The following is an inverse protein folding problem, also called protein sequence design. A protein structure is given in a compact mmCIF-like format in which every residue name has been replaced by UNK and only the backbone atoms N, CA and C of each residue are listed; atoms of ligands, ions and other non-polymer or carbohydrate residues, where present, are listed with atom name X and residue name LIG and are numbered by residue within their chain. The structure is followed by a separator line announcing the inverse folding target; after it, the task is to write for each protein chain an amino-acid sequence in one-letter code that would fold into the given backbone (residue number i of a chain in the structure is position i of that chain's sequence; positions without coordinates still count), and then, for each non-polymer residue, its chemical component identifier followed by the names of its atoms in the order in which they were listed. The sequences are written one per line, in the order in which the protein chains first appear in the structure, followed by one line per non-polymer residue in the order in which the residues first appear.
data_IF_487073347087
#
_entry.id   IF_487073347087
#
_cell.length_a   1.000
_cell.length_b   1.000
_cell.length_c   1.000
_cell.angle_alpha   90.00
_cell.angle_beta   90.00
_cell.angle_gamma   90.00
#
_symmetry.space_group_name_H-M   'P 1'
#
loop_
_entity.id
_entity.type
_entity.pdbx_description
1 polymer ?
#
# COMPACT_ATOMS: atom_id res chain seq x y z
N UNK A 1 -59.67 7.71 -22.32
CA UNK A 1 -60.59 6.92 -22.83
C UNK A 1 -59.70 5.91 -21.38
N UNK A 2 -60.00 5.92 -20.80
CA UNK A 2 -60.06 4.68 -19.97
C UNK A 2 -58.88 3.80 -19.93
N UNK A 3 -58.13 3.69 -18.69
CA UNK A 3 -58.47 2.49 -17.21
C UNK A 3 -57.72 1.40 -17.52
N UNK A 4 -56.72 0.56 -16.68
CA UNK A 4 -57.20 -0.14 -15.94
C UNK A 4 -55.68 -0.17 -14.77
N UNK A 5 -55.68 0.08 -13.77
CA UNK A 5 -54.88 -1.42 -12.97
C UNK A 5 -55.81 -2.18 -12.36
N UNK A 6 -56.07 -2.91 -11.49
CA UNK A 6 -54.81 -3.61 -10.61
C UNK A 6 -54.52 -4.91 -10.12
N UNK A 7 -53.56 -5.60 -9.97
CA UNK A 7 -53.37 -6.13 -8.58
C UNK A 7 -52.69 -6.76 -7.83
N UNK A 8 -52.80 -6.21 -6.42
CA UNK A 8 -52.00 -6.90 -5.01
C UNK A 8 -52.50 -7.94 -4.98
N UNK A 9 -51.31 -9.19 -4.57
CA UNK A 9 -51.56 -10.34 -4.01
C UNK A 9 -50.36 -10.47 -2.75
N UNK A 10 -51.10 -9.90 -1.22
CA UNK A 10 -49.99 -10.57 0.06
C UNK A 10 -50.37 -12.16 -0.14
N UNK A 11 -49.31 -12.51 0.54
CA UNK A 11 -49.59 -14.15 1.54
C UNK A 11 -49.04 -13.68 2.61
N UNK A 12 -49.87 -14.31 3.73
CA UNK A 12 -49.91 -14.25 4.74
C UNK A 12 -49.12 -15.15 5.81
N UNK A 13 -48.89 -14.72 6.89
CA UNK A 13 -48.32 -15.56 7.90
C UNK A 13 -48.74 -16.41 8.17
N UNK A 14 -47.94 -17.82 8.50
CA UNK A 14 -48.59 -18.92 8.96
C UNK A 14 -47.86 -19.16 10.33
N UNK A 15 -48.25 -19.03 11.40
CA UNK A 15 -47.68 -19.66 12.84
C UNK A 15 -48.07 -21.05 13.07
N UNK A 16 -47.40 -21.53 13.76
CA UNK A 16 -48.26 -22.75 14.27
C UNK A 16 -46.88 -23.36 15.71
N UNK A 17 -47.59 -23.35 16.66
CA UNK A 17 -47.27 -23.50 18.14
C UNK A 17 -46.63 -24.93 18.40
N UNK A 18 -46.45 -24.58 19.19
CA UNK A 18 -46.63 -26.04 20.71
C UNK A 18 -46.14 -27.28 20.17
N UNK A 19 -45.36 -27.86 21.02
CA UNK A 19 -45.66 -29.26 22.09
C UNK A 19 -44.48 -28.76 23.35
N UNK A 20 -44.96 -28.94 24.42
CA UNK A 20 -43.79 -28.92 25.97
C UNK A 20 -44.24 -30.37 26.40
N UNK A 21 -43.02 -30.95 26.94
CA UNK A 21 -42.89 -31.71 27.79
C UNK A 21 -41.97 -31.59 28.78
N UNK A 22 -42.95 -31.74 29.61
CA UNK A 22 -42.36 -31.79 31.19
C UNK A 22 -42.18 -33.14 31.44
N UNK A 23 -41.21 -33.71 32.20
CA UNK A 23 -41.41 -34.54 32.69
C UNK A 23 -39.89 -34.93 34.13
N UNK A 24 -40.60 -34.28 34.94
CA UNK A 24 -40.25 -34.78 36.80
C UNK A 24 -38.65 -34.90 37.46
N UNK A 25 -38.23 -34.78 39.03
CA UNK A 25 -37.14 -34.97 38.89
C UNK A 25 -37.25 -36.05 39.68
N UNK A 26 -36.40 -36.88 39.93
CA UNK A 26 -35.98 -37.99 40.35
C UNK A 26 -34.42 -38.11 41.34
N UNK A 27 -34.39 -38.02 42.68
CA UNK A 27 -33.55 -38.46 43.73
C UNK A 27 -32.26 -38.63 43.30
N UNK A 28 -31.17 -37.69 43.71
CA UNK A 28 -30.21 -38.65 44.25
C UNK A 28 -29.89 -37.91 45.71
N UNK A 29 -29.85 -38.17 46.90
CA UNK A 29 -29.43 -37.96 48.25
C UNK A 29 -28.84 -38.69 48.38
N UNK A 30 -27.13 -38.57 48.88
CA UNK A 30 -26.31 -39.58 49.47
C UNK A 30 -24.96 -39.86 48.69
N UNK A 31 -24.38 -39.23 47.94
CA UNK A 31 -22.72 -39.19 48.98
C UNK A 31 -22.39 -37.86 49.18
N UNK A 32 -22.26 -37.26 50.38
CA UNK A 32 -21.39 -36.45 51.13
C UNK A 32 -20.87 -36.63 52.17
N UNK A 33 -19.83 -37.89 51.80
CA UNK A 33 -18.73 -38.31 52.92
C UNK A 33 -17.39 -38.44 52.72
N UNK A 34 -17.13 -38.60 51.02
CA UNK A 34 -15.87 -38.96 50.23
C UNK A 34 -15.26 -38.15 50.27
N UNK A 35 -15.10 -36.69 50.18
CA UNK A 35 -14.44 -35.62 49.49
C UNK A 35 -13.49 -35.21 50.48
N UNK A 36 -13.35 -35.23 51.65
CA UNK A 36 -12.69 -34.46 52.69
C UNK A 36 -11.09 -34.98 53.01
N UNK A 37 -10.92 -36.36 52.85
CA UNK A 37 -9.96 -37.64 52.85
C UNK A 37 -9.00 -36.73 51.90
N UNK A 38 -9.30 -36.08 50.51
CA UNK A 38 -7.98 -35.92 49.17
C UNK A 38 -7.35 -34.95 49.11
N UNK A 39 -7.72 -33.65 50.30
CA UNK A 39 -7.39 -32.28 49.77
C UNK A 39 -5.97 -32.23 50.55
N UNK A 40 -5.70 -33.28 51.46
CA UNK A 40 -4.43 -32.59 52.60
C UNK A 40 -2.79 -33.14 51.88
N UNK A 41 -3.51 -34.38 50.79
CA UNK A 41 -1.62 -34.33 50.12
C UNK A 41 -1.11 -33.53 48.75
N UNK A 42 -1.78 -32.51 48.35
CA UNK A 42 -1.23 -31.96 47.52
C UNK A 42 -0.32 -30.23 47.89
N UNK A 43 -0.46 -30.56 49.15
CA UNK A 43 0.76 -28.90 49.74
C UNK A 43 1.97 -29.13 49.93
N UNK A 44 2.48 -30.05 49.33
CA UNK A 44 4.21 -30.38 49.18
C UNK A 44 5.16 -30.30 48.25
N UNK A 45 4.76 -29.20 47.45
CA UNK A 45 5.39 -29.35 46.26
C UNK A 45 5.57 -27.68 45.43
N UNK A 46 5.57 -26.96 46.58
CA UNK A 46 5.98 -25.64 45.95
C UNK A 46 7.35 -25.96 45.82
N UNK A 47 8.34 -26.53 45.01
CA UNK A 47 9.61 -25.79 44.96
C UNK A 47 9.27 -24.66 44.42
N UNK A 48 10.41 -23.47 45.15
CA UNK A 48 10.63 -22.23 44.73
C UNK A 48 10.88 -22.33 43.47
N UNK A 49 10.50 -22.06 42.02
CA UNK A 49 11.19 -21.97 40.77
C UNK A 49 12.01 -20.97 41.21
N UNK A 50 13.51 -21.04 40.53
CA UNK A 50 14.31 -20.37 40.47
C UNK A 50 13.96 -18.65 39.58
N UNK A 51 14.49 -17.81 39.96
CA UNK A 51 13.81 -16.51 39.42
C UNK A 51 14.30 -16.70 37.88
N UNK A 52 13.34 -16.51 37.12
CA UNK A 52 13.38 -16.24 35.57
C UNK A 52 14.49 -15.43 35.63
N UNK A 53 15.61 -15.51 34.48
CA UNK A 53 16.31 -14.46 34.36
C UNK A 53 15.43 -13.16 33.83
N UNK A 54 15.88 -11.91 34.34
CA UNK A 54 15.91 -10.36 34.60
C UNK A 54 15.66 -10.51 33.37
N UNK A 55 14.70 -10.58 32.13
CA UNK A 55 14.64 -10.10 30.99
C UNK A 55 14.40 -8.45 31.24
N UNK A 56 15.01 -7.52 30.89
CA UNK A 56 15.04 -6.22 31.23
C UNK A 56 13.28 -5.93 30.50
N UNK A 57 12.62 -4.97 31.70
CA UNK A 57 11.25 -4.63 31.50
C UNK A 57 11.33 -4.30 29.96
N UNK A 58 10.29 -4.29 29.81
CA UNK A 58 9.95 -3.93 28.12
C UNK A 58 9.93 -2.01 28.24
N UNK A 59 10.73 -1.41 27.36
CA UNK A 59 11.07 -0.01 27.74
C UNK A 59 9.81 0.52 27.06
N UNK A 60 9.43 1.46 28.34
CA UNK A 60 8.52 2.62 28.73
C UNK A 60 8.61 3.15 26.91
N UNK A 61 6.90 3.18 26.05
CA UNK A 61 7.09 3.85 24.75
C UNK A 61 7.50 5.73 25.13
N UNK A 62 8.25 6.17 24.55
CA UNK A 62 7.95 7.70 24.83
C UNK A 62 7.94 8.29 23.79
N UNK A 63 7.57 8.17 22.87
CA UNK A 63 7.03 8.52 21.49
C UNK A 63 6.42 7.20 20.84
N UNK A 64 5.39 7.92 19.93
CA UNK A 64 4.45 7.56 19.00
C UNK A 64 4.53 8.43 17.49
N UNK A 65 5.23 7.87 16.71
CA UNK A 65 5.84 8.25 14.79
C UNK A 65 4.19 7.81 14.32
N UNK A 66 3.21 8.65 14.23
CA UNK A 66 2.29 7.90 12.93
C UNK A 66 2.69 8.50 11.45
N UNK A 67 2.79 7.44 10.59
CA UNK A 67 3.52 7.77 9.27
C UNK A 67 2.43 7.13 8.66
N UNK A 68 1.66 7.70 7.47
CA UNK A 68 0.59 7.15 6.80
C UNK A 68 0.61 7.80 5.56
N UNK A 69 -0.06 7.32 4.41
CA UNK A 69 0.23 7.20 2.99
C UNK A 69 0.70 6.68 1.95
N UNK A 70 1.34 7.11 1.04
CA UNK A 70 1.57 6.41 -0.32
C UNK A 70 1.75 4.75 -0.16
N UNK A 71 1.55 3.71 -0.72
CA UNK A 71 1.59 2.38 -0.62
C UNK A 71 2.74 1.96 -1.64
N UNK A 72 3.20 2.98 -2.55
CA UNK A 72 4.67 2.96 -2.84
C UNK A 72 6.08 2.67 -1.81
N UNK A 73 5.68 3.64 -0.95
CA UNK A 73 6.59 4.00 0.32
C UNK A 73 6.34 2.73 1.32
N UNK A 74 5.07 1.99 1.57
CA UNK A 74 5.07 0.92 2.65
C UNK A 74 5.96 -0.05 3.36
N UNK A 75 6.26 -0.33 1.73
CA UNK A 75 7.92 -1.74 2.77
C UNK A 75 8.72 -1.15 2.99
N UNK A 76 9.07 0.17 2.18
CA UNK A 76 10.76 0.94 2.70
C UNK A 76 10.38 1.36 4.07
N UNK A 77 9.00 2.12 4.28
CA UNK A 77 8.77 3.22 5.75
C UNK A 77 8.61 2.01 6.74
N UNK A 78 8.28 0.56 6.39
CA UNK A 78 8.18 -0.78 7.26
C UNK A 78 9.39 -0.76 8.02
N UNK A 79 10.52 -1.23 6.49
CA UNK A 79 11.73 -1.71 6.82
C UNK A 79 12.59 -0.32 7.55
N UNK A 80 12.27 0.68 7.39
CA UNK A 80 12.68 1.93 8.40
C UNK A 80 12.11 1.67 9.89
N UNK A 81 11.14 1.37 9.82
CA UNK A 81 10.55 1.45 11.19
C UNK A 81 11.07 0.31 12.13
N UNK A 82 11.31 -1.05 11.52
CA UNK A 82 11.59 -2.27 11.76
C UNK A 82 13.08 -2.07 12.07
N UNK A 83 14.06 -1.78 11.25
CA UNK A 83 15.65 -1.52 11.83
C UNK A 83 15.49 0.16 12.84
N UNK A 84 14.95 1.07 12.33
CA UNK A 84 14.68 1.95 13.92
C UNK A 84 14.34 1.73 15.08
N UNK A 85 13.89 0.50 15.31
CA UNK A 85 13.30 -0.01 16.23
C UNK A 85 14.65 -0.32 17.63
N UNK A 86 15.63 -0.99 16.56
CA UNK A 86 17.14 -1.56 17.18
C UNK A 86 17.57 -0.53 17.72
N UNK A 87 17.68 0.85 17.18
CA UNK A 87 18.85 2.16 17.91
C UNK A 87 17.66 2.54 18.75
N UNK A 88 16.65 3.00 18.54
CA UNK A 88 15.09 3.54 19.73
C UNK A 88 14.46 2.98 20.22
N UNK A 89 14.30 1.57 21.15
CA UNK A 89 13.31 1.04 21.36
C UNK A 89 12.11 1.86 22.41
N UNK A 90 12.46 2.80 22.57
CA UNK A 90 11.23 3.96 22.91
C UNK A 90 10.38 4.24 22.21
N UNK A 91 11.10 4.31 21.22
CA UNK A 91 9.97 5.07 19.96
C UNK A 91 9.24 3.67 18.88
N UNK A 92 7.57 4.46 19.31
CA UNK A 92 7.09 3.11 18.29
C UNK A 92 6.91 4.01 16.87
N UNK A 93 7.00 3.37 15.85
CA UNK A 93 6.56 3.99 14.61
C UNK A 93 5.39 3.09 13.72
N UNK A 94 4.10 4.04 13.52
CA UNK A 94 3.15 3.67 13.16
C UNK A 94 2.80 3.69 11.50
N UNK A 95 3.14 2.68 10.78
CA UNK A 95 2.86 2.72 9.32
C UNK A 95 1.87 2.53 8.40
N UNK A 96 1.06 3.60 8.25
CA UNK A 96 -0.07 2.76 6.94
C UNK A 96 -0.11 3.30 5.77
N UNK A 97 -0.58 2.76 4.94
CA UNK A 97 -1.33 2.90 3.23
C UNK A 97 -2.20 3.65 3.14
N UNK A 98 -2.69 3.55 2.03
CA UNK A 98 -4.01 4.46 1.78
C UNK A 98 -3.68 4.85 0.31
N UNK A 99 -2.94 5.65 0.13
CA UNK A 99 -2.19 6.14 -1.00
C UNK A 99 -1.80 7.41 -0.50
N UNK A 100 -1.46 8.63 -1.48
CA UNK A 100 -0.28 10.04 -0.64
C UNK A 100 -1.76 10.51 -0.44
N UNK A 101 -2.62 10.83 -1.60
CA UNK A 101 -3.80 11.36 -1.23
C UNK A 101 -4.44 11.30 0.57
N UNK A 102 -4.40 10.45 0.74
CA UNK A 102 -4.96 10.09 2.21
C UNK A 102 -3.94 10.66 3.35
N UNK A 103 -2.46 10.30 2.85
CA UNK A 103 -1.49 10.69 4.00
C UNK A 103 -1.29 12.03 3.46
N UNK A 104 -1.34 13.16 2.62
CA UNK A 104 -1.88 14.61 3.22
C UNK A 104 -2.97 14.88 3.58
N UNK A 105 -3.75 14.20 2.95
CA UNK A 105 -5.47 14.98 3.88
C UNK A 105 -4.99 14.44 5.39
N UNK A 106 -4.58 13.04 5.98
CA UNK A 106 -4.19 13.22 7.56
C UNK A 106 -3.63 14.15 8.20
N UNK A 107 -2.26 14.45 7.66
CA UNK A 107 -1.35 15.10 7.62
C UNK A 107 -2.32 16.87 7.95
N UNK A 108 -2.72 17.32 6.53
CA UNK A 108 -3.67 18.84 6.94
C UNK A 108 -4.41 18.40 8.32
N UNK A 109 -5.09 17.46 8.21
CA UNK A 109 -5.70 17.13 9.36
C UNK A 109 -4.97 16.89 10.81
N UNK A 110 -3.64 17.45 11.01
CA UNK A 110 -2.97 17.10 12.15
C UNK A 110 -3.12 15.68 13.31
N UNK A 111 -3.89 14.29 12.31
CA UNK A 111 -3.64 12.95 12.57
C UNK A 111 -2.60 12.55 12.49
N UNK A 112 -1.61 12.77 11.73
CA UNK A 112 -0.37 12.03 11.71
C UNK A 112 0.94 13.04 11.54
N UNK A 113 2.03 12.36 12.08
CA UNK A 113 3.06 13.16 12.03
C UNK A 113 3.75 13.30 10.85
N UNK A 114 3.68 12.45 10.07
CA UNK A 114 4.78 12.17 8.84
C UNK A 114 3.70 11.37 7.65
N UNK A 115 3.59 11.91 6.37
CA UNK A 115 2.72 11.60 5.24
C UNK A 115 3.73 11.43 3.93
N UNK A 116 3.86 10.06 3.95
CA UNK A 116 4.10 9.33 2.56
C UNK A 116 3.65 9.99 1.16
N UNK A 117 4.50 10.16 0.38
CA UNK A 117 4.07 10.73 -1.17
C UNK A 117 4.86 10.37 -1.85
N UNK A 118 4.23 9.89 -3.06
CA UNK A 118 5.05 9.36 -4.37
C UNK A 118 5.05 10.07 -5.66
N UNK A 119 4.63 11.48 -5.29
CA UNK A 119 4.48 12.63 -5.94
C UNK A 119 4.25 14.00 -4.93
N UNK A 120 4.58 14.56 -5.66
CA UNK A 120 5.17 16.20 -4.75
C UNK A 120 3.25 16.60 -4.23
N UNK A 121 3.00 17.68 -2.98
CA UNK A 121 1.78 18.44 -2.91
C UNK A 121 1.37 19.43 -3.83
N UNK A 122 0.27 19.26 -4.28
CA UNK A 122 -0.44 20.19 -5.21
C UNK A 122 -0.13 21.42 -4.74
N UNK A 123 -0.59 22.32 -5.31
CA UNK A 123 -0.54 23.51 -4.45
C UNK A 123 -2.16 23.88 -4.00
N UNK A 124 -3.20 23.26 -3.80
CA UNK A 124 -4.08 23.61 -3.33
C UNK A 124 -4.36 22.35 -1.66
N UNK A 125 -3.54 21.18 -2.20
CA UNK A 125 -2.95 20.92 -0.60
C UNK A 125 -2.20 21.37 0.08
N UNK A 126 -1.04 22.27 -0.25
CA UNK A 126 -0.11 23.02 0.68
C UNK A 126 -1.30 24.65 0.90
N UNK A 127 -1.93 24.70 0.09
CA UNK A 127 -3.06 26.22 0.45
C UNK A 127 -3.62 25.51 1.98
N UNK A 128 -4.37 24.26 1.50
CA UNK A 128 -5.20 23.83 2.40
C UNK A 128 -4.75 23.80 3.91
N UNK A 129 -3.39 23.35 3.83
CA UNK A 129 -2.56 22.99 5.15
C UNK A 129 -2.16 24.55 5.43
N UNK A 130 -1.70 25.51 4.50
CA UNK A 130 -1.35 26.26 5.57
C UNK A 130 -2.74 27.42 6.56
N UNK A 131 -4.03 27.09 5.66
CA UNK A 131 -5.75 27.43 5.91
C UNK A 131 -5.68 26.78 7.24
N UNK A 132 -4.83 25.50 7.48
CA UNK A 132 -5.29 25.06 9.38
C UNK A 132 -4.15 25.06 10.02
N UNK A 133 -3.21 26.30 9.67
CA UNK A 133 -2.10 26.63 10.34
C UNK A 133 -0.79 25.62 10.23
N UNK A 134 -0.82 24.50 9.51
CA UNK A 134 0.63 23.90 8.91
C UNK A 134 1.03 24.28 7.71
N UNK A 135 2.61 24.21 8.10
CA UNK A 135 3.59 24.83 7.04
C UNK A 135 4.10 23.72 6.20
N UNK A 136 3.88 22.76 5.58
CA UNK A 136 4.34 21.34 5.16
C UNK A 136 6.02 21.52 4.85
N UNK A 137 6.76 20.75 5.60
CA UNK A 137 8.04 20.53 5.19
C UNK A 137 8.30 18.88 4.28
N UNK A 138 9.14 19.38 3.26
CA UNK A 138 9.28 18.20 2.02
C UNK A 138 10.36 17.78 2.62
N UNK A 139 10.93 16.20 2.38
CA UNK A 139 12.34 15.45 2.54
C UNK A 139 11.97 14.66 1.45
N UNK A 140 12.78 15.00 0.24
CA UNK A 140 12.98 13.74 -0.86
C UNK A 140 13.75 12.49 0.22
N UNK A 141 13.43 11.12 0.03
CA UNK A 141 13.53 10.31 0.66
C UNK A 141 14.21 8.98 -0.30
N UNK A 142 13.95 9.03 -1.25
CA UNK A 142 14.35 8.17 -2.27
C UNK A 142 13.86 8.24 -3.56
N UNK A 143 14.41 8.06 -4.79
CA UNK A 143 13.95 8.10 -6.20
C UNK A 143 13.30 6.60 -6.15
N UNK A 144 12.60 6.79 -7.30
CA UNK A 144 11.53 5.77 -8.07
C UNK A 144 11.69 5.36 -9.50
N UNK A 145 11.97 4.01 -9.84
CA UNK A 145 11.44 3.74 -11.28
C UNK A 145 10.06 3.30 -11.34
N UNK A 146 9.36 4.04 -12.42
CA UNK A 146 7.89 3.18 -12.52
C UNK A 146 7.85 2.41 -13.34
N UNK A 147 8.10 0.72 -12.72
CA UNK A 147 8.72 -0.24 -14.32
C UNK A 147 6.95 -0.36 -14.48
N UNK A 148 6.81 -0.51 -15.84
CA UNK A 148 5.61 -1.12 -16.44
C UNK A 148 5.63 -2.88 -16.40
N UNK A 149 5.38 -3.60 -15.97
CA UNK A 149 5.35 -4.51 -15.67
C UNK A 149 4.20 -5.43 -16.33
N UNK A 150 4.63 -7.23 -16.96
CA UNK A 150 3.43 -7.86 -17.41
C UNK A 150 4.03 -9.11 -16.97
N UNK A 151 2.65 -9.83 -17.19
CA UNK A 151 3.04 -11.55 -17.23
C UNK A 151 4.26 -11.71 -17.69
N UNK A 152 5.33 -13.05 -17.10
CA UNK A 152 6.25 -13.67 -17.64
C UNK A 152 6.17 -14.40 -19.40
N UNK A 153 4.53 -14.98 -19.20
CA UNK A 153 4.32 -15.40 -20.47
C UNK A 153 3.82 -14.48 -21.57
N UNK A 154 4.04 -13.34 -21.18
CA UNK A 154 3.61 -12.27 -22.23
C UNK A 154 4.31 -12.13 -23.57
N UNK A 155 5.02 -12.01 -24.56
CA UNK A 155 6.13 -11.77 -25.44
C UNK A 155 6.44 -10.64 -25.48
N UNK A 156 6.14 -9.79 -25.54
CA UNK A 156 6.48 -8.49 -25.27
C UNK A 156 7.44 -7.90 -24.57
N UNK A 157 8.41 -6.81 -24.97
CA UNK A 157 9.26 -6.85 -24.47
C UNK A 157 9.61 -5.30 -24.16
N UNK A 158 9.57 -4.85 -25.28
CA UNK A 158 9.44 -3.40 -25.65
C UNK A 158 8.38 -2.33 -25.75
N UNK A 159 8.30 -1.44 -25.19
CA UNK A 159 7.26 -0.34 -25.35
C UNK A 159 7.48 1.52 -25.67
N UNK A 160 7.15 1.99 -26.39
CA UNK A 160 7.00 3.33 -26.26
C UNK A 160 6.34 4.06 -25.07
N UNK A 161 6.09 5.54 -24.91
CA UNK A 161 5.54 6.68 -23.88
C UNK A 161 4.42 5.88 -24.92
N UNK A 162 4.54 6.30 -26.22
CA UNK A 162 3.17 6.40 -26.58
C UNK A 162 2.43 5.44 -27.22
N UNK A 163 3.06 4.58 -27.13
CA UNK A 163 2.59 2.43 -26.66
C UNK A 163 1.57 2.68 -25.61
N UNK A 164 2.29 3.05 -24.77
CA UNK A 164 2.18 2.53 -22.84
C UNK A 164 0.67 3.77 -23.52
N UNK A 165 0.44 4.99 -23.52
CA UNK A 165 -0.68 5.82 -23.62
C UNK A 165 -1.54 5.12 -24.39
N UNK A 166 -1.32 5.04 -25.45
CA UNK A 166 -2.15 4.29 -26.47
C UNK A 166 -3.31 2.73 -25.77
N UNK A 167 -2.13 2.28 -24.75
CA UNK A 167 -2.82 0.85 -24.26
C UNK A 167 -3.91 1.76 -23.66
N UNK A 168 -3.21 2.45 -22.29
CA UNK A 168 -3.89 2.85 -21.65
C UNK A 168 -5.12 3.87 -21.48
N UNK A 169 -5.00 4.67 -22.47
CA UNK A 169 -6.23 5.24 -23.06
C UNK A 169 -7.79 4.22 -23.64
N UNK A 170 -6.88 3.15 -24.33
CA UNK A 170 -7.96 2.10 -25.12
C UNK A 170 -7.52 2.22 -26.32
N UNK A 171 -6.96 2.84 -26.82
CA UNK A 171 -6.54 2.98 -28.50
C UNK A 171 -6.12 1.22 -29.15
N UNK A 172 -5.61 0.88 -27.97
CA UNK A 172 -4.64 -0.20 -28.22
C UNK A 172 -5.25 -1.58 -27.07
N UNK A 173 -6.08 -2.49 -27.87
CA UNK A 173 -6.57 -3.02 -26.65
C UNK A 173 -6.27 -4.63 -27.25
N UNK A 174 -5.53 -4.76 -27.66
CA UNK A 174 -4.84 -6.32 -27.83
C UNK A 174 -3.30 -6.45 -28.14
N UNK A 175 -2.85 -7.50 -27.74
CA UNK A 175 -1.73 -7.58 -27.47
C UNK A 175 -0.69 -7.60 -29.01
N UNK A 176 -1.70 -8.57 -29.77
CA UNK A 176 -1.30 -8.05 -31.64
C UNK A 176 -0.71 -7.46 -31.93
N UNK A 177 -1.29 -6.16 -31.57
CA UNK A 177 -0.87 -5.00 -32.35
C UNK A 177 0.47 -4.67 -31.88
N UNK A 178 1.01 -5.13 -30.98
CA UNK A 178 2.73 -4.86 -30.30
C UNK A 178 3.67 -6.39 -30.52
N UNK A 179 3.03 -7.22 -31.35
CA UNK A 179 3.69 -8.08 -31.64
C UNK A 179 4.10 -9.17 -30.74
N UNK A 180 2.75 -9.39 -29.73
CA UNK A 180 2.48 -10.11 -28.49
C UNK A 180 1.24 -11.24 -29.42
N UNK A 181 0.82 -12.05 -28.48
CA UNK A 181 0.00 -12.66 -29.42
C UNK A 181 -1.60 -12.60 -28.93
N UNK A 182 -2.42 -13.01 -29.60
CA UNK A 182 -3.90 -12.96 -29.94
C UNK A 182 -4.88 -12.79 -28.86
N UNK A 183 -4.42 -11.92 -27.82
CA UNK A 183 -5.39 -11.81 -26.63
C UNK A 183 -5.57 -9.88 -26.52
N UNK A 184 -6.90 -10.09 -25.61
CA UNK A 184 -7.21 -8.78 -25.51
C UNK A 184 -6.13 -8.32 -24.06
N UNK A 185 -5.95 -7.21 -24.08
CA UNK A 185 -5.37 -6.29 -22.68
C UNK A 185 -6.05 -6.42 -21.78
N UNK A 186 -5.51 -6.77 -20.28
CA UNK A 186 -6.09 -6.06 -19.29
C UNK A 186 -5.55 -5.11 -18.28
N UNK A 187 -6.14 -3.80 -18.28
CA UNK A 187 -5.85 -2.76 -17.64
C UNK A 187 -5.35 -2.64 -15.97
N UNK A 188 -4.71 -2.61 -15.48
CA UNK A 188 -4.36 -2.19 -14.19
C UNK A 188 -3.66 -1.00 -13.90
N UNK A 189 -4.56 -0.41 -12.76
CA UNK A 189 -4.33 0.91 -12.54
C UNK A 189 -3.84 0.80 -11.07
N UNK A 190 -3.67 2.15 -10.27
CA UNK A 190 -3.85 2.31 -8.68
C UNK A 190 -4.91 3.05 -8.88
N UNK A 191 -5.53 3.37 -7.71
CA UNK A 191 -6.71 4.25 -7.39
C UNK A 191 -6.53 5.28 -7.61
N UNK A 192 -7.31 6.97 -7.68
CA UNK A 192 -6.94 7.95 -8.22
C UNK A 192 -6.31 8.94 -6.92
N UNK A 193 -6.58 8.33 -5.85
CA UNK A 193 -6.07 8.83 -4.53
C UNK A 193 -3.82 8.72 -4.35
N UNK A 194 -3.99 7.27 -5.17
CA UNK A 194 -2.80 7.14 -5.52
C UNK A 194 -1.87 8.07 -6.06
N UNK A 195 -0.61 8.86 -5.43
CA UNK A 195 0.38 9.40 -6.04
C UNK A 195 1.35 8.83 -7.46
N UNK A 196 0.92 7.19 -7.91
CA UNK A 196 1.29 6.65 -8.44
C UNK A 196 0.17 6.93 -9.87
N UNK A 197 -0.50 6.80 -9.49
CA UNK A 197 -1.78 7.02 -10.51
C UNK A 197 -1.74 8.49 -11.18
N UNK A 198 -1.68 9.58 -10.28
CA UNK A 198 -1.44 10.65 -10.67
C UNK A 198 -0.18 10.63 -11.41
N UNK A 199 0.91 10.94 -11.27
CA UNK A 199 2.36 10.50 -11.98
C UNK A 199 2.13 10.07 -13.35
N UNK A 200 1.68 8.81 -13.45
CA UNK A 200 1.48 8.07 -14.21
C UNK A 200 0.60 8.29 -15.25
N UNK A 201 -0.51 9.12 -14.92
CA UNK A 201 -1.76 9.83 -15.83
C UNK A 201 -0.47 10.88 -16.67
N UNK A 202 -0.50 12.04 -15.57
CA UNK A 202 0.17 12.94 -16.29
C UNK A 202 1.88 13.28 -17.07
N UNK A 203 2.44 11.89 -16.89
CA UNK A 203 4.11 11.86 -17.15
C UNK A 203 3.63 10.76 -17.93
N UNK A 204 2.84 9.70 -18.77
CA UNK A 204 2.97 9.00 -19.14
C UNK A 204 1.36 8.84 -20.09
N UNK A 205 0.52 8.95 -19.53
CA UNK A 205 -0.47 8.95 -20.42
C UNK A 205 -1.05 10.56 -21.20
N UNK A 206 -0.45 11.32 -20.40
CA UNK A 206 -0.66 12.87 -20.55
C UNK A 206 0.76 13.07 -21.55
N UNK A 207 1.95 12.38 -21.64
CA UNK A 207 2.97 13.33 -21.56
C UNK A 207 3.88 14.10 -21.73
N UNK A 208 3.49 14.58 -20.28
CA UNK A 208 3.59 16.13 -19.63
C UNK A 208 2.85 17.40 -20.49
N UNK A 209 2.00 17.04 -21.28
CA UNK A 209 1.16 17.60 -21.63
C UNK A 209 0.39 18.70 -21.11
N UNK A 210 0.75 19.78 -20.33
CA UNK A 210 -0.78 20.33 -19.67
C UNK A 210 -1.93 20.49 -20.05
N UNK A 211 -2.39 20.92 -21.62
CA UNK A 211 -4.02 20.84 -21.83
C UNK A 211 -4.37 19.36 -22.38
N UNK A 212 -3.27 18.39 -21.97
CA UNK A 212 -4.00 17.47 -22.51
C UNK A 212 -5.12 16.94 -21.74
N UNK A 213 -5.99 16.21 -21.72
CA UNK A 213 -7.65 15.81 -21.62
C UNK A 213 -7.32 14.21 -21.37
N UNK A 214 -6.80 13.79 -21.94
CA UNK A 214 -6.75 11.98 -21.83
C UNK A 214 -6.76 11.47 -19.96
N UNK A 215 -7.65 10.51 -20.31
CA UNK A 215 -7.31 10.18 -18.91
C UNK A 215 -7.39 8.35 -19.46
N UNK A 216 -7.41 7.65 -18.24
CA UNK A 216 -7.43 6.19 -18.19
C UNK A 216 -8.81 5.51 -19.16
N UNK A 217 -8.88 4.84 -19.91
CA UNK A 217 -9.95 4.02 -20.06
C UNK A 217 -10.68 3.55 -19.04
N UNK A 218 -12.21 4.06 -19.55
CA UNK A 218 -13.06 3.15 -18.19
C UNK A 218 -12.75 1.63 -17.56
N UNK A 219 -12.23 0.87 -18.73
CA UNK A 219 -12.15 -0.58 -18.81
C UNK A 219 -10.71 -1.04 -17.84
N UNK A 220 -10.51 0.55 -16.87
CA UNK A 220 -9.03 0.01 -16.33
C UNK A 220 -9.80 -0.32 -14.94
N UNK A 221 -8.86 -1.47 -14.53
CA UNK A 221 -9.41 -1.99 -12.86
C UNK A 221 -8.48 -1.15 -11.95
N UNK A 222 -8.89 -0.49 -10.90
CA UNK A 222 -7.85 0.33 -10.13
C UNK A 222 -8.03 -0.92 -8.96
N UNK A 223 -6.38 -1.01 -8.61
CA UNK A 223 -6.43 -1.54 -7.41
C UNK A 223 -6.04 -0.71 -6.43
N UNK A 224 -6.19 -1.46 -5.53
CA UNK A 224 -5.86 -0.45 -3.71
C UNK A 224 -4.57 -0.62 -3.58
N UNK A 225 -3.52 -1.34 -3.46
CA UNK A 225 -2.39 -1.11 -3.38
C UNK A 225 -1.35 -1.65 -4.71
N UNK A 226 0.22 -1.53 -4.90
CA UNK A 226 1.38 -1.53 -5.46
C UNK A 226 1.41 -3.49 -5.18
N UNK A 227 1.26 -3.76 -4.17
CA UNK A 227 1.03 -5.60 -4.11
C UNK A 227 -0.14 -5.93 -4.63
N UNK A 228 -1.15 -5.46 -5.12
CA UNK A 228 -2.38 -5.59 -6.08
C UNK A 228 -2.19 -5.69 -7.04
N UNK A 229 -1.49 -4.76 -7.25
CA UNK A 229 -0.57 -4.47 -9.32
C UNK A 229 0.18 -5.85 -9.04
N UNK A 230 0.94 -6.27 -8.67
CA UNK A 230 1.51 -7.14 -8.59
C UNK A 230 1.44 -8.47 -8.42
N UNK A 231 0.25 -8.78 -7.32
CA UNK A 231 -0.64 -9.92 -7.70
C UNK A 231 -1.10 -10.47 -8.87
N UNK A 232 -2.17 -9.68 -9.57
CA UNK A 232 -2.71 -9.72 -10.59
C UNK A 232 -1.48 -9.42 -11.82
N UNK A 233 -0.85 -8.91 -12.26
CA UNK A 233 0.27 -9.20 -13.09
C UNK A 233 1.00 -11.06 -12.87
N UNK A 234 1.33 -11.01 -11.58
CA UNK A 234 1.53 -12.93 -12.03
C UNK A 234 0.85 -13.69 -12.30
N UNK A 235 -0.38 -13.73 -12.18
CA UNK A 235 -1.11 -14.25 -11.92
C UNK A 235 -2.61 -14.17 -13.83
N UNK A 236 -2.06 -13.13 -14.10
CA UNK A 236 -3.26 -12.61 -15.44
C UNK A 236 -1.74 -12.36 -16.77
N UNK A 237 -1.90 -13.47 -17.58
CA UNK A 237 -1.11 -13.43 -18.51
C UNK A 237 -1.55 -12.49 -19.86
N UNK A 238 -2.41 -11.76 -19.60
CA UNK A 238 -3.76 -10.86 -20.30
C UNK A 238 -2.83 -9.07 -19.63
N UNK A 239 -2.39 -9.36 -18.32
CA UNK A 239 -2.61 -8.12 -18.01
C UNK A 239 -1.45 -7.22 -18.30
N UNK A 240 -1.44 -5.96 -17.73
CA UNK A 240 -0.24 -5.05 -18.30
C UNK A 240 -0.63 -3.98 -16.53
N UNK A 241 0.37 -3.63 -16.22
CA UNK A 241 0.69 -2.59 -14.85
C UNK A 241 1.47 -2.13 -14.56
N UNK A 242 1.85 -1.23 -14.03
CA UNK A 242 2.96 -0.32 -13.39
C UNK A 242 2.68 -0.15 -12.02
N UNK A 243 3.98 -0.47 -11.76
CA UNK A 243 4.18 -0.46 -10.10
C UNK A 243 6.26 0.25 -9.56
N UNK A 244 6.22 1.23 -8.81
CA UNK A 244 8.04 1.00 -8.63
C UNK A 244 8.63 -0.07 -8.48
N UNK A 245 9.94 0.27 -8.82
CA UNK A 245 10.80 -0.66 -8.79
C UNK A 245 11.03 -1.70 -7.45
N UNK A 246 11.02 -1.03 -6.89
CA UNK A 246 10.65 -1.64 -5.34
C UNK A 246 9.50 -3.04 -4.89
N UNK A 247 8.53 -2.94 -6.06
CA UNK A 247 7.54 -4.17 -6.14
C UNK A 247 8.10 -5.08 -7.37
N UNK A 248 8.72 -5.04 -7.85
CA UNK A 248 8.93 -5.57 -8.56
C UNK A 248 9.91 -6.84 -8.56
N UNK A 249 9.36 -8.10 -9.06
CA UNK A 249 10.05 -9.44 -8.12
C UNK A 249 10.05 -10.25 -9.49
N UNK A 250 10.95 -11.59 -9.28
CA UNK A 250 11.15 -12.38 -10.41
C UNK A 250 9.98 -13.09 -11.10
N UNK A 251 9.19 -12.98 -10.71
CA UNK A 251 8.09 -13.72 -11.18
C UNK A 251 7.33 -12.80 -12.20
N UNK A 252 7.47 -11.55 -12.03
CA UNK A 252 7.08 -10.54 -12.71
C UNK A 252 8.31 -9.96 -14.27
N UNK A 253 7.66 -9.68 -15.48
CA UNK A 253 8.77 -9.23 -16.43
C UNK A 253 8.15 -7.22 -16.61
N UNK A 254 9.56 -7.02 -16.51
CA UNK A 254 9.14 -5.69 -17.03
C UNK A 254 9.85 -5.19 -17.97
N UNK A 255 8.97 -4.23 -18.70
CA UNK A 255 8.72 -3.55 -19.97
C UNK A 255 10.25 -2.76 -20.16
N UNK A 256 11.26 -3.37 -21.48
CA UNK A 256 11.99 -1.69 -21.59
C UNK A 256 11.42 -0.64 -22.26
N UNK A 257 11.57 0.45 -21.61
CA UNK A 257 10.73 1.47 -22.18
C UNK A 257 11.44 3.18 -23.14
N UNK A 258 11.24 3.11 -24.10
CA UNK A 258 11.72 4.35 -24.88
C UNK A 258 11.20 5.95 -24.84
N UNK A 259 11.84 6.68 -24.62
CA UNK A 259 10.95 8.42 -24.65
C UNK A 259 9.74 8.21 -26.15
N UNK A 260 10.27 7.31 -27.40
CA UNK A 260 9.77 7.55 -28.84
C UNK A 260 10.39 6.26 -29.32
N UNK A 261 9.88 6.20 -30.89
CA UNK A 261 10.37 5.35 -31.79
C UNK A 261 12.09 5.55 -32.20
N UNK A 262 12.60 6.28 -31.97
CA UNK A 262 14.08 6.70 -32.58
C UNK A 262 14.88 6.47 -31.00
N UNK A 263 14.31 6.44 -30.04
CA UNK A 263 15.12 6.42 -28.55
C UNK A 263 15.78 5.10 -28.12
N UNK A 264 16.43 4.80 -27.54
CA UNK A 264 16.85 3.62 -26.66
C UNK A 264 15.63 3.56 -25.68
N UNK A 265 15.96 1.84 -25.82
CA UNK A 265 14.66 1.34 -25.26
C UNK A 265 15.34 0.70 -23.36
N UNK A 266 14.99 1.26 -22.82
CA UNK A 266 15.89 0.96 -21.29
C UNK A 266 14.81 0.26 -20.45
N UNK A 267 15.65 -0.68 -19.50
CA UNK A 267 14.81 -0.84 -18.67
C UNK A 267 15.03 -0.56 -17.17
N UNK A 268 13.75 -0.49 -16.41
CA UNK A 268 13.77 0.08 -15.28
C UNK A 268 14.79 -0.29 -14.19
N UNK A 269 16.14 0.51 -13.59
CA UNK A 269 17.15 -0.04 -12.80
C UNK A 269 17.41 1.25 -11.54
N UNK A 270 18.17 0.97 -11.00
CA UNK A 270 19.08 2.21 -10.03
C UNK A 270 19.70 2.85 -10.84
N UNK A 271 20.42 1.87 -11.83
CA UNK A 271 21.76 2.87 -12.76
C UNK A 271 21.33 3.35 -13.79
N UNK A 272 19.76 3.12 -14.54
CA UNK A 272 18.97 3.93 -15.51
C UNK A 272 18.33 5.24 -14.55
N UNK A 273 17.55 4.94 -13.58
CA UNK A 273 17.29 6.07 -12.75
C UNK A 273 18.75 7.15 -12.89
N UNK A 274 19.63 6.93 -12.24
CA UNK A 274 20.72 7.70 -11.72
C UNK A 274 21.38 8.33 -12.88
N UNK A 275 21.52 8.07 -14.17
CA UNK A 275 22.41 8.67 -15.14
C UNK A 275 20.98 9.07 -16.02
N UNK A 276 19.35 8.83 -16.02
CA UNK A 276 18.64 9.86 -16.11
C UNK A 276 17.70 9.18 -17.43
N UNK A 277 18.23 7.97 -17.95
CA UNK A 277 18.25 7.23 -19.73
C UNK A 277 16.51 6.35 -19.31
N UNK A 278 16.07 6.20 -17.99
CA UNK A 278 14.75 5.48 -17.49
C UNK A 278 13.68 7.04 -17.75
N UNK A 279 12.92 6.77 -18.73
CA UNK A 279 12.30 7.93 -18.90
C UNK A 279 10.79 7.97 -18.32
N UNK A 280 10.70 7.15 -17.06
CA UNK A 280 9.43 7.18 -15.94
C UNK A 280 10.07 6.58 -14.71
N UNK A 281 11.16 7.85 -14.49
CA UNK A 281 11.51 7.98 -12.71
C UNK A 281 11.26 8.99 -12.13
N UNK A 282 10.58 8.76 -10.45
CA UNK A 282 10.66 10.61 -9.69
C UNK A 282 11.12 10.41 -8.25
N UNK A 283 11.10 11.66 -7.40
CA UNK A 283 10.96 11.19 -6.04
C UNK A 283 9.91 11.22 -5.51
N UNK A 284 10.30 10.42 -4.48
CA UNK A 284 9.12 9.67 -3.44
C UNK A 284 9.83 10.70 -2.15
N UNK A 285 8.66 11.37 -1.11
CA UNK A 285 8.71 12.36 -0.34
C UNK A 285 8.13 11.77 0.97
N UNK A 286 8.76 12.68 2.03
CA UNK A 286 7.82 12.74 3.23
C UNK A 286 7.71 13.89 3.39
N UNK A 287 6.78 14.25 4.21
CA UNK A 287 6.25 15.50 4.44
C UNK A 287 5.63 15.40 6.04
N UNK A 288 5.95 16.59 6.57
CA UNK A 288 6.01 16.70 8.13
C UNK A 288 5.25 18.13 8.36
N UNK A 289 4.03 18.24 9.52
CA UNK A 289 3.12 19.28 9.68
C UNK A 289 4.23 20.43 10.46
N UNK A 290 5.31 21.00 9.48
CA UNK A 290 6.41 21.96 9.88
C UNK A 290 7.21 21.10 9.85
N UNK A 291 8.32 21.89 10.33
CA UNK A 291 9.86 21.82 10.95
C UNK A 291 9.75 20.33 12.07
N UNK A 292 10.29 18.96 12.04
CA UNK A 292 10.11 18.21 12.87
C UNK A 292 10.88 18.60 13.62
N UNK A 293 10.69 17.81 15.49
CA UNK A 293 11.49 18.04 16.30
C UNK A 293 11.49 16.14 16.93
N UNK A 294 12.26 16.64 18.31
CA UNK A 294 12.85 15.44 18.96
C UNK A 294 12.90 14.28 18.13
N UNK A 295 11.78 12.76 18.52
CA UNK A 295 11.87 11.95 18.33
C UNK A 295 11.63 11.83 16.28
N UNK A 296 10.39 12.83 16.24
CA UNK A 296 10.13 12.80 14.61
C UNK A 296 11.39 13.05 13.93
N UNK A 297 12.25 14.28 14.50
CA UNK A 297 13.69 14.63 13.54
C UNK A 297 14.28 13.82 13.82
N UNK A 298 14.93 13.27 14.97
CA UNK A 298 15.84 11.97 14.83
C UNK A 298 15.50 11.15 13.70
N UNK A 299 14.11 10.49 13.53
CA UNK A 299 13.89 8.99 12.77
C UNK A 299 14.28 9.60 11.31
N UNK A 300 13.68 11.62 11.00
CA UNK A 300 13.69 11.78 9.89
C UNK A 300 15.21 11.95 9.55
N UNK A 301 16.14 12.23 10.14
CA UNK A 301 17.58 12.68 10.10
C UNK A 301 18.34 11.12 10.07
N UNK A 302 17.65 10.16 10.53
CA UNK A 302 18.64 8.94 10.32
C UNK A 302 18.19 8.23 8.96
N UNK A 303 16.50 8.40 8.47
CA UNK A 303 16.03 7.96 7.30
C UNK A 303 17.01 8.79 6.20
N UNK A 304 17.19 9.67 6.42
CA UNK A 304 18.02 10.61 5.31
C UNK A 304 19.51 9.98 5.32
N UNK A 305 20.16 9.48 6.18
CA UNK A 305 21.84 9.32 6.01
C UNK A 305 21.63 7.27 6.39
N UNK A 306 22.02 6.90 7.36
CA UNK A 306 21.63 5.57 7.66
C UNK A 306 20.75 4.81 6.95
N UNK A 307 19.71 4.78 7.17
CA UNK A 307 18.63 4.46 6.47
C UNK A 307 18.74 4.21 4.69
N UNK A 308 19.20 4.93 4.46
CA UNK A 308 19.63 4.67 2.66
C UNK A 308 19.99 3.45 2.31
N UNK A 309 20.85 2.59 3.25
CA UNK A 309 20.91 1.33 2.84
C UNK A 309 20.00 0.49 2.70
N UNK A 310 18.75 0.50 3.10
CA UNK A 310 17.10 -0.06 3.00
C UNK A 310 16.73 0.37 1.80
N UNK A 311 17.08 1.62 1.25
CA UNK A 311 16.50 2.12 -0.35
C UNK A 311 17.06 1.52 -1.08
N UNK A 312 18.42 1.15 -0.90
CA UNK A 312 18.73 0.02 -2.01
C UNK A 312 18.39 -1.58 -1.70
N UNK A 313 18.62 -1.90 -0.46
CA UNK A 313 18.22 -2.99 -0.70
C UNK A 313 16.90 -3.43 -0.94
N UNK A 314 15.61 -2.62 -1.04
CA UNK A 314 14.85 -2.63 -1.04
C UNK A 314 14.29 -2.41 -2.98
N UNK A 315 15.73 -2.33 -3.30
CA UNK A 315 14.97 -1.95 -4.99
C UNK A 315 15.19 -0.53 -5.24
N UNK A 316 14.59 0.72 -4.45
CA UNK A 316 14.68 1.89 -4.81
C UNK A 316 15.99 2.39 -4.98
N UNK A 317 15.69 3.74 -5.59
CA UNK A 317 16.98 4.36 -5.76
C UNK A 317 17.42 5.74 -4.64
N UNK A 318 18.87 5.59 -3.77
CA UNK A 318 19.38 6.81 -2.37
C UNK A 318 19.14 7.87 -3.50
N UNK A 319 19.09 8.62 -2.37
CA UNK A 319 19.41 9.50 -2.60
C UNK A 319 20.90 9.90 -2.68
N UNK A 320 21.47 10.73 -3.74
CA UNK A 320 23.21 10.93 -3.80
C UNK A 320 23.08 12.32 -3.30
N UNK A 321 23.85 12.29 -1.98
CA UNK A 321 24.61 13.56 -1.26
C UNK A 321 25.76 14.00 -2.36
#
# INVERSE_FOLDING_TARGET
MIADTPLLRNCTLSTSAHTLIQHRPLLFKTIRIGWILLIVVFISACRPSSPLTDAPPPSEVSAIIENKGSDTLVNLALAWAEAYRDLAPDVRISVTGGGTGTGIAAMINGTVHIANASREMKSEEKSAARTNGIDPVEFTVARDAIAVVVNPRNPVNRLTLQNISDIYTGKITNWSSLGGEDRPIVLLSRESNSGTYVYFLECVIRMNKKKSDLLFSPETLLMPSSEGISSEVRQNPNAIGYDGLGYVTKDMKTIAVAKDHSGLYVLPAIATVNDGSYPISRSLYMYTAGKPSGKTEEFMNWILTDGQALVIKLGFVPIIK
#
